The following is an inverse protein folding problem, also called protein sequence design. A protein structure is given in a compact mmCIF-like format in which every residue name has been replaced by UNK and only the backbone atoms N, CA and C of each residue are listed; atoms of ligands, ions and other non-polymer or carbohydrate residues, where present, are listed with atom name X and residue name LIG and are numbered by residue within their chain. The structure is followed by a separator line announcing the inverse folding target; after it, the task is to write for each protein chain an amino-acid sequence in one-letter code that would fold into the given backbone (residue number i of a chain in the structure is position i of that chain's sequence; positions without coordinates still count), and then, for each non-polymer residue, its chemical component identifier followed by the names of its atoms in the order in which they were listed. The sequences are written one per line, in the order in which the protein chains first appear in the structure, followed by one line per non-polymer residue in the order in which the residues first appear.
data_IF_233563206463
#
_entry.id   IF_233563206463
#
_cell.length_a   1.000
_cell.length_b   1.000
_cell.length_c   1.000
_cell.angle_alpha   90.00
_cell.angle_beta   90.00
_cell.angle_gamma   90.00
#
_symmetry.space_group_name_H-M   'P 1'
#
loop_
_entity.id
_entity.type
_entity.pdbx_description
1 polymer ?
#
# COMPACT_ATOMS: atom_id res chain seq x y z
N UNK A 1 29.67 -22.40 5.93
CA UNK A 1 28.39 -23.04 4.88
C UNK A 1 27.10 -22.19 5.76
N UNK A 2 26.96 -20.68 4.99
CA UNK A 2 25.95 -19.80 5.05
C UNK A 2 24.18 -21.32 4.31
N UNK A 3 23.67 -21.45 5.28
CA UNK A 3 22.32 -22.49 4.53
C UNK A 3 21.53 -21.20 3.48
N UNK A 4 20.67 -21.46 2.88
CA UNK A 4 19.69 -20.90 2.61
C UNK A 4 18.82 -19.54 3.43
N UNK A 5 18.88 -18.26 3.84
CA UNK A 5 18.00 -17.66 4.48
C UNK A 5 16.87 -17.65 3.51
N UNK A 6 16.33 -18.66 4.01
CA UNK A 6 14.60 -18.40 3.00
C UNK A 6 13.74 -17.06 4.11
N UNK A 7 13.47 -16.34 3.55
CA UNK A 7 12.29 -14.98 4.04
C UNK A 7 11.28 -15.68 4.00
N UNK A 8 10.26 -16.21 4.17
CA UNK A 8 9.00 -16.25 4.48
C UNK A 8 8.23 -14.57 4.54
N UNK A 9 7.90 -14.24 3.82
CA UNK A 9 6.87 -12.94 4.35
C UNK A 9 5.99 -13.13 5.02
N UNK A 10 5.23 -13.63 6.47
CA UNK A 10 4.04 -13.41 7.20
C UNK A 10 3.47 -12.91 6.24
N UNK A 11 2.64 -13.26 5.15
CA UNK A 11 1.73 -12.88 4.18
C UNK A 11 0.05 -12.41 5.03
N UNK A 12 0.14 -10.94 5.27
CA UNK A 12 -1.44 -10.39 5.59
C UNK A 12 -2.17 -9.93 5.11
N UNK A 13 -3.33 -9.20 4.72
CA UNK A 13 -4.04 -8.65 4.41
C UNK A 13 -4.60 -6.89 4.65
N UNK A 14 -4.41 -6.20 3.68
CA UNK A 14 -4.75 -5.05 4.20
C UNK A 14 -6.11 -4.49 3.57
N UNK A 15 -6.48 -3.90 4.07
CA UNK A 15 -7.93 -3.52 3.96
C UNK A 15 -7.94 -1.92 3.40
N UNK A 16 -8.09 -1.41 2.20
CA UNK A 16 -7.82 -0.35 1.54
C UNK A 16 -9.43 0.50 1.65
N UNK A 17 -9.65 1.32 2.31
CA UNK A 17 -10.63 1.84 1.91
C UNK A 17 -10.02 3.31 1.34
N UNK A 18 -11.52 3.65 0.15
CA UNK A 18 -11.96 4.52 -0.56
C UNK A 18 -12.95 5.51 -0.14
N UNK A 19 -12.65 6.16 0.83
CA UNK A 19 -13.57 7.18 1.23
C UNK A 19 -14.42 8.08 -0.06
N UNK A 20 -13.52 8.30 -1.19
CA UNK A 20 -13.63 9.16 -2.06
C UNK A 20 -14.89 9.22 -2.81
N UNK A 21 -15.13 10.38 -3.96
CA UNK A 21 -16.40 10.28 -4.86
C UNK A 21 -15.62 9.22 -6.17
N UNK A 22 -14.39 8.98 -5.97
CA UNK A 22 -13.67 9.08 -7.65
C UNK A 22 -13.21 7.42 -7.50
N UNK A 23 -12.79 6.64 -8.67
CA UNK A 23 -12.33 5.61 -8.56
C UNK A 23 -10.74 5.92 -8.62
N UNK A 24 -10.16 5.15 -7.78
CA UNK A 24 -8.66 5.38 -7.05
C UNK A 24 -7.90 4.15 -7.90
N UNK A 25 -6.86 3.87 -8.21
CA UNK A 25 -6.11 2.60 -8.72
C UNK A 25 -4.77 2.96 -7.99
N UNK A 26 -4.44 1.94 -6.95
CA UNK A 26 -3.34 1.37 -6.12
C UNK A 26 -2.35 0.57 -7.37
N UNK A 27 -1.64 1.17 -7.37
CA UNK A 27 -0.34 0.24 -7.70
C UNK A 27 0.47 -0.44 -7.28
N UNK A 28 0.55 -0.01 -6.14
CA UNK A 28 2.01 -0.50 -5.19
C UNK A 28 1.58 -0.14 -3.71
N UNK A 29 2.49 -0.65 -2.68
CA UNK A 29 2.10 -1.13 -1.15
C UNK A 29 3.22 -1.37 -0.75
N UNK A 30 4.24 -0.52 -0.23
CA UNK A 30 5.71 -1.22 0.40
C UNK A 30 5.74 -0.51 1.88
N UNK A 31 6.95 -1.46 3.13
CA UNK A 31 7.42 -0.49 4.06
C UNK A 31 8.20 0.49 3.92
N UNK A 32 8.68 0.84 2.64
CA UNK A 32 9.60 1.92 2.27
C UNK A 32 8.70 2.79 0.96
N UNK A 33 8.93 3.99 1.13
CA UNK A 33 8.78 4.48 -0.83
C UNK A 33 9.04 3.66 -1.89
N UNK A 34 10.59 3.42 -2.11
CA UNK A 34 10.95 2.37 -2.92
C UNK A 34 10.60 1.35 -3.40
N UNK A 35 9.85 0.49 -1.71
CA UNK A 35 8.95 -0.42 -1.94
C UNK A 35 7.74 -0.46 -2.71
N UNK A 36 6.99 0.67 -2.10
CA UNK A 36 6.03 1.27 -3.03
C UNK A 36 6.02 1.36 -4.51
N UNK A 37 7.47 1.88 -4.81
CA UNK A 37 7.40 2.14 -5.93
C UNK A 37 7.92 1.56 -7.23
N UNK A 38 8.57 0.17 -6.77
CA UNK A 38 9.41 -0.84 -7.23
C UNK A 38 8.97 -2.38 -7.13
N UNK A 39 8.11 -1.78 -6.17
CA UNK A 39 8.14 -3.31 -5.35
C UNK A 39 6.97 -4.49 -5.94
N UNK A 40 6.81 -5.33 -6.21
CA UNK A 40 5.75 -6.26 -6.47
C UNK A 40 4.47 -6.30 -6.31
N UNK A 41 3.59 -6.11 -6.52
CA UNK A 41 2.19 -5.57 -6.20
C UNK A 41 0.77 -5.42 -7.41
N UNK A 42 -0.01 -6.61 -6.93
CA UNK A 42 -1.21 -6.52 -7.73
C UNK A 42 -2.12 -4.88 -7.83
N UNK A 43 -2.08 -5.00 -8.61
CA UNK A 43 -2.24 -3.36 -8.72
C UNK A 43 -4.01 -3.73 -8.83
N UNK A 44 -5.00 -2.85 -7.80
CA UNK A 44 -6.47 -2.85 -7.59
C UNK A 44 -7.20 -1.53 -7.87
N UNK A 45 -8.31 -1.53 -8.38
CA UNK A 45 -8.90 -0.11 -8.83
C UNK A 45 -10.08 -0.57 -7.53
N UNK A 46 -10.01 0.87 -6.77
CA UNK A 46 -11.25 0.95 -6.01
C UNK A 46 -12.41 1.87 -6.52
N UNK A 47 -13.95 1.12 -6.23
CA UNK A 47 -14.51 2.17 -6.70
C UNK A 47 -14.83 3.71 -5.63
N UNK A 48 -15.34 4.13 -6.17
CA UNK A 48 -16.19 5.58 -5.37
C UNK A 48 -17.19 4.85 -4.14
N UNK A 49 -16.52 5.05 -2.75
CA UNK A 49 -17.19 4.67 -1.59
C UNK A 49 -17.01 3.27 -0.72
N UNK A 50 -15.81 2.49 -1.56
CA UNK A 50 -15.64 0.82 -1.70
C UNK A 50 -14.75 0.69 -0.86
N UNK A 51 -14.43 -1.05 -0.35
CA UNK A 51 -12.97 -0.53 0.50
C UNK A 51 -12.80 -2.20 -0.42
N UNK A 52 -11.44 -2.62 -0.60
CA UNK A 52 -10.84 -3.37 -1.36
C UNK A 52 -9.82 -3.97 0.34
N UNK A 53 -9.65 -5.44 0.36
CA UNK A 53 -8.52 -6.35 0.66
C UNK A 53 -7.66 -6.89 -0.21
N UNK A 54 -6.38 -6.74 0.03
CA UNK A 54 -5.24 -6.74 -0.91
C UNK A 54 -4.28 -7.88 0.02
N UNK A 55 -3.52 -8.47 -0.57
CA UNK A 55 -2.47 -9.47 -0.19
C UNK A 55 -1.14 -8.69 -0.09
N UNK A 56 -0.73 -8.22 1.15
CA UNK A 56 0.91 -7.92 1.50
C UNK A 56 1.34 -8.68 2.66
N UNK A 57 3.16 -7.66 2.66
CA UNK A 57 3.51 -8.11 4.15
C UNK A 57 3.06 -7.20 5.12
N UNK A 58 3.17 -7.28 6.33
CA UNK A 58 3.14 -6.59 7.30
C UNK A 58 4.01 -5.41 7.45
N UNK A 59 3.33 -4.01 7.21
CA UNK A 59 4.58 -2.38 7.14
C UNK A 59 4.05 -1.92 8.33
N UNK A 60 5.21 -1.86 9.13
CA UNK A 60 5.04 -0.85 10.37
C UNK A 60 4.66 0.64 10.20
N UNK A 61 5.63 1.24 8.65
CA UNK A 61 5.09 2.49 7.89
C UNK A 61 4.28 2.38 6.52
N UNK A 62 3.53 1.71 6.52
CA UNK A 62 3.19 1.23 5.14
C UNK A 62 3.40 2.82 4.29
N UNK A 63 3.80 2.65 2.88
CA UNK A 63 4.16 3.11 1.73
C UNK A 63 2.93 2.90 0.46
N UNK A 64 1.94 3.87 0.04
CA UNK A 64 0.57 3.27 -1.14
C UNK A 64 1.29 4.30 -2.33
N UNK A 65 1.35 3.45 -3.66
CA UNK A 65 1.33 4.49 -4.82
C UNK A 65 0.22 4.23 -5.23
N UNK A 66 -0.61 5.16 -6.06
CA UNK A 66 -1.37 5.31 -6.93
C UNK A 66 -1.09 6.19 -7.97
N UNK A 67 -2.18 6.04 -9.14
CA UNK A 67 -1.83 6.75 -10.38
C UNK A 67 -3.06 8.17 -10.04
N UNK A 68 -2.48 9.29 -10.58
CA UNK A 68 -3.81 10.20 -10.45
C UNK A 68 -3.99 10.63 -11.91
N UNK A 69 -5.02 11.64 -12.20
CA UNK A 69 -5.66 11.68 -13.24
C UNK A 69 -4.69 13.04 -14.31
N UNK A 70 -3.12 12.42 -14.02
CA UNK A 70 -2.45 13.26 -14.94
C UNK A 70 -0.96 11.76 -15.67
N UNK A 71 -1.38 10.57 -14.58
CA UNK A 71 -0.68 9.63 -15.18
C UNK A 71 0.53 9.39 -14.40
N UNK A 72 0.64 10.39 -13.31
CA UNK A 72 1.84 10.40 -12.12
C UNK A 72 1.17 9.38 -11.04
N UNK A 73 2.36 8.66 -10.67
CA UNK A 73 2.20 7.89 -9.19
C UNK A 73 2.91 8.10 -8.22
N UNK A 74 2.11 9.24 -7.50
CA UNK A 74 2.78 9.50 -6.32
C UNK A 74 2.46 8.94 -5.02
N UNK A 75 3.24 9.12 -4.48
CA UNK A 75 3.15 8.13 -2.99
C UNK A 75 3.14 8.90 -1.73
N UNK A 76 1.84 7.68 -1.01
CA UNK A 76 1.62 8.64 0.00
C UNK A 76 2.11 7.53 1.30
N UNK A 77 3.15 8.22 2.56
CA UNK A 77 3.61 7.52 3.90
C UNK A 77 1.97 7.48 4.74
N UNK A 78 1.86 6.57 5.48
CA UNK A 78 1.00 6.16 6.01
C UNK A 78 1.31 6.15 7.83
N UNK A 79 0.71 6.20 8.57
CA UNK A 79 1.10 5.70 10.32
C UNK A 79 0.07 5.15 11.21
N UNK A 80 0.64 4.00 11.38
CA UNK A 80 -0.23 2.94 12.00
C UNK A 80 -0.62 3.02 13.26
N UNK A 81 -2.02 3.22 13.72
CA UNK A 81 -2.31 2.84 15.26
C UNK A 81 -2.78 1.79 15.46
N UNK A 82 -2.23 0.80 15.92
CA UNK A 82 -2.98 -0.83 16.12
C UNK A 82 -3.09 -1.37 14.65
N UNK A 83 -4.28 -1.71 14.35
CA UNK A 83 -4.80 -2.02 12.99
C UNK A 83 -5.07 -0.94 12.35
N UNK A 84 -5.15 0.41 12.21
CA UNK A 84 -5.70 1.28 11.33
C UNK A 84 -4.47 2.39 11.14
N UNK A 85 -4.16 2.25 10.24
CA UNK A 85 -3.34 3.37 9.18
C UNK A 85 -3.50 4.21 8.39
N UNK A 86 -3.13 5.30 8.97
CA UNK A 86 -3.87 6.59 8.28
C UNK A 86 -2.76 7.55 7.44
N UNK A 87 -3.05 8.69 6.52
CA UNK A 87 -1.92 9.49 5.88
C UNK A 87 -1.30 10.15 6.12
N UNK A 88 -0.01 9.92 6.77
CA UNK A 88 0.62 10.96 7.41
C UNK A 88 0.47 12.47 6.99
N UNK A 89 -0.16 13.33 7.52
CA UNK A 89 -0.26 14.53 7.00
C UNK A 89 0.74 15.37 6.94
N UNK A 90 1.67 15.77 5.95
CA UNK A 90 2.53 16.41 5.60
C UNK A 90 2.24 18.14 6.59
N UNK A 91 3.61 18.29 6.73
CA UNK A 91 3.48 19.81 8.14
C UNK A 91 3.63 20.82 7.50
#
# INVERSE_FOLDING_TARGET
MAGPVNSEQSQRWYRIENPTPYYVTVIGLGGSEKQAEEGEFETVMLSPRSEQTVKSANYNTPYLSYINDYGGRPVLSFICNGSRCSVKKEK
#
